data_IF_733213186532
#
_entry.id   IF_733213186532
#
_cell.length_a   1.000
_cell.length_b   1.000
_cell.length_c   1.000
_cell.angle_alpha   90.00
_cell.angle_beta   90.00
_cell.angle_gamma   90.00
#
_symmetry.space_group_name_H-M   'P 1'
#
loop_
_entity.id
_entity.type
_entity.pdbx_description
1 polymer ?
#
# COMPACT_ATOMS: atom_id res chain seq x y z
N UNK A 1 2.98 4.01 15.46
CA UNK A 1 3.38 3.93 13.88
C UNK A 1 2.39 3.25 13.01
N UNK A 2 1.43 3.70 12.47
CA UNK A 2 -0.07 3.24 11.80
C UNK A 2 1.02 2.50 10.51
N UNK A 3 1.06 1.08 11.15
CA UNK A 3 1.38 0.31 9.39
C UNK A 3 -0.08 -0.11 8.62
N UNK A 4 -0.24 0.60 7.41
CA UNK A 4 -1.28 0.94 6.62
C UNK A 4 -1.30 -1.60 6.36
N UNK A 5 -0.14 -2.07 6.98
CA UNK A 5 -0.09 -2.99 6.46
C UNK A 5 -0.81 -3.90 7.45
N UNK A 6 -0.63 -3.93 8.22
CA UNK A 6 -0.99 -4.85 9.48
C UNK A 6 -2.48 -3.64 9.67
N UNK A 7 -3.23 -2.78 9.21
CA UNK A 7 -4.47 -2.35 9.42
C UNK A 7 -5.30 -3.12 7.97
N UNK A 8 -4.57 -3.65 7.69
CA UNK A 8 -5.02 -4.14 5.74
C UNK A 8 -5.36 -5.53 5.73
N UNK A 9 -4.45 -6.47 6.71
CA UNK A 9 -4.07 -7.99 7.53
C UNK A 9 -4.00 -8.82 6.09
N UNK A 10 -2.86 -7.98 5.02
CA UNK A 10 -2.55 -8.78 3.93
C UNK A 10 -0.91 -8.24 4.02
N UNK A 11 -0.05 -9.16 3.75
CA UNK A 11 1.76 -9.12 3.94
C UNK A 11 2.20 -8.85 2.29
N UNK A 12 2.27 -7.87 2.02
CA UNK A 12 2.19 -7.39 0.66
C UNK A 12 4.22 -8.48 0.45
N UNK A 13 3.91 -9.15 -0.60
CA UNK A 13 5.21 -9.44 -1.23
C UNK A 13 6.20 -8.64 -1.12
N UNK A 14 7.71 -9.58 -0.80
CA UNK A 14 8.34 -8.94 -0.74
C UNK A 14 9.42 -8.39 -2.53
N UNK A 15 9.29 -7.28 -2.35
CA UNK A 15 10.58 -6.30 -3.25
C UNK A 15 11.92 -5.98 -3.31
N UNK A 16 12.85 -5.96 -4.28
CA UNK A 16 14.19 -5.22 -3.52
C UNK A 16 14.31 -3.85 -4.46
N UNK A 17 15.33 -3.20 -4.05
CA UNK A 17 15.57 -1.54 -4.90
C UNK A 17 16.38 -2.37 -6.12
N UNK A 18 16.84 -3.25 -6.15
CA UNK A 18 17.90 -4.25 -7.07
C UNK A 18 16.92 -5.24 -8.20
N UNK A 19 16.17 -4.79 -7.98
CA UNK A 19 15.09 -5.21 -8.85
C UNK A 19 15.14 -4.93 -10.03
N UNK A 20 14.75 -5.68 -11.46
CA UNK A 20 14.57 -5.00 -13.11
C UNK A 20 13.49 -4.09 -12.80
N UNK A 21 13.51 -3.56 -14.01
CA UNK A 21 11.97 -2.49 -14.22
C UNK A 21 11.03 -3.53 -14.54
N UNK A 22 11.02 -4.42 -15.23
CA UNK A 22 10.39 -5.66 -15.32
C UNK A 22 9.83 -6.50 -14.67
N UNK A 23 10.58 -6.76 -13.19
CA UNK A 23 10.36 -6.95 -12.22
C UNK A 23 9.55 -6.70 -11.08
N UNK A 24 9.93 -5.56 -11.17
CA UNK A 24 8.81 -4.32 -10.40
C UNK A 24 7.64 -3.65 -10.92
N UNK A 25 7.64 -4.15 -12.46
CA UNK A 25 6.55 -3.70 -12.93
C UNK A 25 5.19 -5.10 -12.66
N UNK A 26 5.42 -5.89 -13.00
CA UNK A 26 4.88 -7.17 -12.66
C UNK A 26 4.95 -7.87 -11.03
N UNK A 27 5.50 -6.57 -10.25
CA UNK A 27 5.22 -6.83 -9.03
C UNK A 27 3.91 -5.83 -8.74
N UNK A 28 4.17 -4.74 -9.14
CA UNK A 28 2.82 -3.25 -9.07
C UNK A 28 1.86 -4.06 -9.89
N UNK A 29 1.62 -4.69 -11.02
CA UNK A 29 0.41 -5.61 -11.07
C UNK A 29 0.08 -7.03 -10.30
N UNK A 30 0.51 -6.97 -9.24
CA UNK A 30 -0.05 -8.01 -8.40
C UNK A 30 -1.77 -7.09 -7.64
N UNK A 31 -2.39 -7.71 -7.37
CA UNK A 31 -3.91 -7.91 -6.89
C UNK A 31 -3.56 -7.21 -5.57
N UNK A 32 -2.90 -8.20 -4.80
CA UNK A 32 -2.43 -7.61 -3.67
C UNK A 32 -2.15 -6.11 -3.15
N UNK A 33 -0.88 -6.04 -4.14
CA UNK A 33 0.06 -4.72 -4.55
C UNK A 33 -0.93 -3.35 -4.98
N UNK A 34 -1.97 -4.01 -5.98
CA UNK A 34 -2.76 -3.15 -5.98
C UNK A 34 -4.21 -2.76 -4.63
N UNK A 35 -4.46 -3.48 -4.16
CA UNK A 35 -5.41 -3.28 -2.84
C UNK A 35 -4.51 -2.33 -1.76
N UNK A 36 -3.44 -2.81 -1.55
CA UNK A 36 -2.89 -2.34 -0.64
C UNK A 36 -2.79 -0.73 -1.09
N UNK A 37 -2.01 -0.71 -2.01
CA UNK A 37 -1.80 1.05 -2.76
C UNK A 37 -3.14 1.47 -2.90
N UNK A 38 -4.48 0.90 -3.01
CA UNK A 38 -5.90 1.88 -2.48
C UNK A 38 -6.48 2.08 -1.60
N UNK A 39 -6.13 1.35 -0.80
CA UNK A 39 -5.93 1.19 0.92
C UNK A 39 -5.19 2.66 1.34
N UNK A 40 -4.37 3.53 0.95
CA UNK A 40 -3.57 4.68 1.11
C UNK A 40 -4.55 5.59 0.80
N UNK A 41 -5.52 5.68 -0.34
CA UNK A 41 -6.60 7.57 -0.71
C UNK A 41 -7.56 6.92 0.50
N UNK A 42 -8.47 5.89 1.45
CA UNK A 42 -9.00 5.04 2.27
C UNK A 42 -9.08 6.46 3.08
N UNK A 43 -10.09 6.70 3.58
CA UNK A 43 -10.11 7.43 4.98
C UNK A 43 -9.91 6.92 6.10
N UNK A 44 -9.39 7.62 6.93
CA UNK A 44 -8.88 6.66 8.03
C UNK A 44 -10.50 6.66 9.29
N UNK A 45 -11.20 7.75 9.47
CA UNK A 45 -12.45 7.58 9.55
C UNK A 45 -13.49 8.47 8.73
N UNK A 46 -15.15 7.40 8.52
CA UNK A 46 -15.89 8.00 8.22
C UNK A 46 -16.30 9.88 8.35
N UNK A 47 -16.10 10.57 7.29
CA UNK A 47 -16.61 11.89 7.80
C UNK A 47 -15.88 12.62 7.62
N UNK A 48 -14.55 12.41 7.77
CA UNK A 48 -13.12 12.95 7.82
C UNK A 48 -12.18 13.28 6.62
N UNK A 49 -11.85 14.26 6.43
CA UNK A 49 -11.09 14.68 4.79
C UNK A 49 -9.80 13.55 4.89
N UNK A 50 -9.06 13.21 6.09
CA UNK A 50 -7.61 12.10 6.03
C UNK A 50 -7.84 11.34 5.68
N UNK A 51 -6.84 10.58 5.16
CA UNK A 51 -6.55 9.43 4.35
C UNK A 51 -5.31 9.01 5.09
N UNK A 52 -5.14 7.52 4.67
CA UNK A 52 -3.97 7.08 5.24
C UNK A 52 -2.48 7.62 4.88
N UNK A 53 -2.36 8.28 3.32
CA UNK A 53 -1.89 8.70 2.85
C UNK A 53 -1.17 9.94 3.73
N UNK A 54 -2.17 10.76 4.13
CA UNK A 54 -1.88 11.51 4.75
C UNK A 54 -0.65 11.77 5.91
N UNK A 55 -0.92 10.29 6.85
CA UNK A 55 -0.33 10.39 7.88
C UNK A 55 1.14 9.60 7.96
N UNK A 56 1.62 9.41 6.16
CA UNK A 56 2.96 8.90 5.90
C UNK A 56 4.01 10.20 6.15
N UNK A 57 4.81 10.22 7.15
CA UNK A 57 6.12 11.00 7.66
C UNK A 57 7.12 10.95 7.00
#
# INVERSE_FOLDING_TARGET
>A
MYSVFEATGHKLPSINTQASPSKIQEWKSKAEVKRCYNNLFKKVKDGQPTTYMSLII
#
